data_IF_371765346023
#
_entry.id   IF_371765346023
#
_cell.length_a   1.000
_cell.length_b   1.000
_cell.length_c   1.000
_cell.angle_alpha   90.00
_cell.angle_beta   90.00
_cell.angle_gamma   90.00
#
_symmetry.space_group_name_H-M   'P 1'
#
loop_
_entity.id
_entity.type
_entity.pdbx_description
1 polymer ?
#
# COMPACT_ATOMS: atom_id res chain seq x y z
N UNK A 1 10.35 4.22 -20.62
CA UNK A 1 9.60 4.75 -19.37
C UNK A 1 9.58 4.14 -18.30
N UNK A 2 10.61 4.50 -17.23
CA UNK A 2 10.86 3.29 -15.99
C UNK A 2 9.51 3.01 -15.71
N UNK A 3 8.93 2.27 -15.31
CA UNK A 3 7.94 1.51 -14.56
C UNK A 3 8.25 1.59 -13.15
N UNK A 4 7.74 2.66 -12.11
CA UNK A 4 8.15 2.39 -10.70
C UNK A 4 8.08 0.73 -10.46
N UNK A 5 8.72 -0.01 -9.34
CA UNK A 5 8.62 -0.80 -8.53
C UNK A 5 7.41 -0.79 -8.16
N UNK A 6 6.17 -2.18 -8.29
CA UNK A 6 5.35 -2.10 -7.65
C UNK A 6 5.56 -3.69 -6.75
N UNK A 7 5.01 -3.41 -5.62
CA UNK A 7 4.60 -4.55 -4.53
C UNK A 7 3.60 -4.53 -3.87
N UNK A 8 3.54 -5.36 -3.19
CA UNK A 8 2.04 -5.68 -2.42
C UNK A 8 2.29 -6.21 -1.14
N UNK A 9 1.65 -5.77 -0.73
CA UNK A 9 1.62 -6.18 1.04
C UNK A 9 0.08 -6.15 1.74
N UNK A 10 -0.04 -7.36 3.09
CA UNK A 10 -1.01 -7.54 3.78
C UNK A 10 -1.18 -6.68 4.84
N UNK A 11 -1.92 -5.84 5.27
CA UNK A 11 -2.31 -4.78 6.44
C UNK A 11 -3.67 -5.38 7.44
N UNK A 12 -3.63 -5.19 8.18
CA UNK A 12 -4.85 -5.43 9.00
C UNK A 12 -5.62 -4.04 8.84
N UNK A 13 -6.54 -3.94 9.13
CA UNK A 13 -7.56 -3.26 8.84
C UNK A 13 -7.33 -2.13 10.15
N UNK A 14 -7.35 -2.67 11.50
CA UNK A 14 -7.03 -1.76 12.60
C UNK A 14 -5.49 -0.91 12.21
N UNK A 15 -4.84 -0.72 11.31
CA UNK A 15 -3.61 -0.14 11.31
C UNK A 15 -3.37 0.51 10.01
N UNK A 16 -4.61 0.62 8.95
CA UNK A 16 -4.49 1.21 7.45
C UNK A 16 -4.31 2.27 7.03
N UNK A 17 -4.91 3.33 8.49
CA UNK A 17 -4.14 4.70 8.58
C UNK A 17 -3.21 5.01 8.95
N UNK A 18 -2.43 4.76 9.41
CA UNK A 18 -0.96 4.35 9.72
C UNK A 18 -0.10 3.74 8.49
N UNK A 19 -0.44 2.63 7.61
CA UNK A 19 0.42 2.47 6.55
C UNK A 19 0.03 3.74 5.90
N UNK A 20 -1.18 3.95 5.43
CA UNK A 20 -1.47 5.17 4.37
C UNK A 20 -0.11 6.44 4.60
N UNK A 21 0.52 6.76 5.81
CA UNK A 21 1.61 7.70 6.14
C UNK A 21 2.80 6.49 5.90
N UNK A 22 2.97 5.85 6.18
CA UNK A 22 4.22 5.21 6.08
C UNK A 22 4.33 5.27 4.25
N UNK A 23 4.04 4.77 3.66
CA UNK A 23 3.73 4.45 2.01
C UNK A 23 3.95 5.86 1.63
N UNK A 24 3.50 7.30 1.89
CA UNK A 24 3.70 8.88 1.75
C UNK A 24 5.05 9.02 2.01
N UNK A 25 4.97 8.78 3.90
CA UNK A 25 6.86 8.70 3.98
C UNK A 25 8.00 8.43 3.47
N UNK A 26 8.01 7.24 2.55
CA UNK A 26 8.93 6.36 1.37
C UNK A 26 8.80 6.56 0.75
N UNK A 27 7.90 7.55 -0.30
CA UNK A 27 7.72 7.86 -1.47
C UNK A 27 6.56 6.94 -2.64
N UNK A 28 6.22 6.30 -1.17
CA UNK A 28 5.30 5.46 -2.50
C UNK A 28 3.89 5.81 -2.55
N UNK A 29 3.14 5.56 -3.58
CA UNK A 29 1.72 5.80 -3.29
C UNK A 29 1.17 3.89 -3.68
N UNK A 30 -0.32 3.78 -2.71
CA UNK A 30 -1.01 3.19 -3.20
C UNK A 30 -1.80 3.44 -4.42
N UNK A 31 -1.76 2.47 -5.07
CA UNK A 31 -2.39 2.27 -6.52
C UNK A 31 -3.72 1.57 -6.75
N UNK A 32 -3.60 0.37 -5.77
CA UNK A 32 -4.85 -0.46 -5.23
C UNK A 32 -4.88 -0.93 -3.67
N UNK A 33 -6.24 -1.17 -3.12
CA UNK A 33 -6.37 -1.43 -1.77
C UNK A 33 -7.71 -2.41 -2.16
N UNK A 34 -7.61 -3.70 -1.77
CA UNK A 34 -8.04 -4.68 -2.07
C UNK A 34 -8.70 -5.20 -0.01
N UNK A 35 -10.22 -5.08 -0.21
CA UNK A 35 -10.40 -5.67 1.38
C UNK A 35 -10.16 -7.76 1.17
N UNK A 36 -9.61 -8.29 2.16
CA UNK A 36 -9.48 -9.76 2.33
C UNK A 36 -10.16 -10.05 3.75
N UNK A 37 -11.54 -10.24 4.34
CA UNK A 37 -11.85 -10.78 5.23
C UNK A 37 -11.56 -9.54 6.60
N UNK A 38 -10.77 -9.85 7.15
CA UNK A 38 -9.90 -8.97 8.75
C UNK A 38 -8.79 -7.94 7.86
N UNK A 39 -8.20 -8.48 6.67
CA UNK A 39 -6.86 -7.67 6.20
C UNK A 39 -7.19 -7.13 4.82
N UNK A 40 -6.23 -6.12 4.41
CA UNK A 40 -6.15 -4.99 3.43
C UNK A 40 -5.23 -5.39 2.50
N UNK A 41 -5.27 -5.62 1.19
CA UNK A 41 -4.36 -5.96 0.39
C UNK A 41 -4.23 -4.70 -0.26
N UNK A 42 -2.72 -4.11 0.15
CA UNK A 42 -2.20 -3.16 -0.68
C UNK A 42 -0.98 -3.04 -1.75
N UNK A 43 -1.29 -2.66 -2.58
CA UNK A 43 -0.57 -2.40 -4.11
C UNK A 43 0.31 -0.75 -3.99
N UNK A 44 1.45 -0.87 -3.82
CA UNK A 44 2.06 0.26 -3.96
C UNK A 44 3.13 0.37 -4.61
N UNK A 45 3.43 1.47 -5.45
CA UNK A 45 4.13 1.67 -6.31
C UNK A 45 5.22 2.66 -6.03
N UNK A 46 6.11 2.55 -6.14
CA UNK A 46 7.59 3.38 -5.53
C UNK A 46 8.02 4.56 -6.64
N UNK A 47 8.12 5.50 -6.70
CA UNK A 47 8.37 6.86 -7.10
C UNK A 47 9.89 6.77 -7.42
#
# INVERSE_FOLDING_TARGET
MASGEQFSFLVEKKIAERINRVITVNDGRAVSVEEQGEDLVYTVERT
#
